data_IF_077033054670
#
_entry.id   IF_077033054670
#
_cell.length_a   1.000
_cell.length_b   1.000
_cell.length_c   1.000
_cell.angle_alpha   90.00
_cell.angle_beta   90.00
_cell.angle_gamma   90.00
#
_symmetry.space_group_name_H-M   'P 1'
#
loop_
_entity.id
_entity.type
_entity.pdbx_description
1 polymer ?
#
# COMPACT_ATOMS: atom_id res chain seq x y z
N UNK A 1 -17.36 -8.54 -14.87
CA UNK A 1 -17.37 -8.47 -13.50
C UNK A 1 -17.42 -6.61 -13.13
N UNK A 2 -18.19 -6.17 -11.91
CA UNK A 2 -17.83 -4.92 -11.79
C UNK A 2 -16.58 -4.30 -11.64
N UNK A 3 -15.33 -5.29 -11.07
CA UNK A 3 -14.13 -4.99 -11.62
C UNK A 3 -13.22 -4.73 -12.37
N UNK A 4 -14.23 -5.43 -13.71
CA UNK A 4 -13.87 -4.86 -14.96
C UNK A 4 -14.22 -3.58 -15.42
N UNK A 5 -15.15 -3.13 -15.22
CA UNK A 5 -15.85 -2.01 -15.47
C UNK A 5 -14.87 -0.82 -14.72
N UNK A 6 -14.07 -0.20 -15.91
CA UNK A 6 -12.71 0.90 -15.44
C UNK A 6 -13.19 2.15 -14.99
N UNK A 7 -14.07 2.44 -15.54
CA UNK A 7 -14.94 3.83 -15.14
C UNK A 7 -15.62 3.87 -13.61
N UNK A 8 -16.23 2.67 -13.66
CA UNK A 8 -16.51 2.50 -12.10
C UNK A 8 -16.26 2.43 -11.11
N UNK A 9 -14.97 1.65 -11.78
CA UNK A 9 -13.61 1.45 -10.56
C UNK A 9 -13.53 2.92 -9.94
N UNK A 10 -12.80 3.71 -11.32
CA UNK A 10 -12.48 4.80 -10.84
C UNK A 10 -12.95 5.52 -10.35
N UNK A 11 -13.82 6.19 -10.62
CA UNK A 11 -14.86 6.78 -9.99
C UNK A 11 -15.49 6.59 -8.53
N UNK A 12 -14.86 5.48 -7.44
CA UNK A 12 -15.86 5.03 -6.51
C UNK A 12 -15.53 6.26 -5.47
N UNK A 13 -14.59 7.10 -5.43
CA UNK A 13 -14.09 8.31 -4.98
C UNK A 13 -14.91 9.43 -4.90
N UNK A 14 -15.39 9.67 -5.64
CA UNK A 14 -15.79 10.74 -6.52
C UNK A 14 -17.09 10.38 -5.62
N UNK A 15 -18.05 9.52 -5.57
CA UNK A 15 -19.05 9.07 -4.67
C UNK A 15 -19.15 8.77 -3.49
N UNK A 16 -18.08 8.28 -3.17
CA UNK A 16 -17.99 8.35 -1.08
C UNK A 16 -17.75 9.52 -1.18
N UNK A 17 -17.07 10.31 -1.66
CA UNK A 17 -17.25 11.98 -1.12
C UNK A 17 -18.34 12.61 -1.06
N UNK A 18 -19.34 12.44 -2.76
CA UNK A 18 -20.57 12.96 -2.47
C UNK A 18 -21.20 12.30 -1.65
N UNK A 19 -21.61 11.15 -0.88
CA UNK A 19 -22.14 10.22 0.04
C UNK A 19 -21.30 10.91 1.57
N UNK A 20 -20.93 12.07 2.06
CA UNK A 20 -19.77 12.09 3.12
C UNK A 20 -18.83 11.61 3.48
N UNK A 21 -18.31 10.74 2.70
CA UNK A 21 -17.04 10.06 3.55
C UNK A 21 -15.59 10.94 2.95
N UNK A 22 -15.68 11.43 3.41
CA UNK A 22 -13.88 12.46 2.89
C UNK A 22 -12.64 11.74 3.43
N UNK A 23 -12.51 10.77 4.29
CA UNK A 23 -11.43 10.12 4.66
C UNK A 23 -11.62 9.29 3.68
N UNK A 24 -10.59 9.40 2.26
CA UNK A 24 -10.51 8.25 1.08
C UNK A 24 -9.00 7.59 1.00
N UNK A 25 -8.90 6.36 0.48
CA UNK A 25 -7.74 5.78 0.44
C UNK A 25 -7.60 5.23 -0.92
N UNK A 26 -6.73 5.63 -1.59
CA UNK A 26 -6.52 5.05 -3.30
C UNK A 26 -5.40 4.66 -3.30
N UNK A 27 -5.01 4.21 -4.31
CA UNK A 27 -3.79 3.12 -4.89
C UNK A 27 -3.56 2.62 -5.62
N UNK A 28 -2.50 1.74 -6.28
CA UNK A 28 -1.82 1.35 -7.50
C UNK A 28 -0.92 0.04 -7.28
N UNK A 29 -1.54 -1.43 -7.93
CA UNK A 29 -0.97 -2.35 -7.49
C UNK A 29 0.43 -2.48 -9.07
N UNK A 30 1.86 -2.13 -8.26
CA UNK A 30 2.45 -1.76 -9.16
C UNK A 30 3.28 -2.77 -9.28
N UNK A 31 3.72 -3.19 -10.88
CA UNK A 31 4.16 -4.23 -11.48
C UNK A 31 3.11 -4.59 -12.45
N UNK A 32 1.97 -4.08 -12.67
CA UNK A 32 0.97 -4.32 -13.69
C UNK A 32 0.93 -3.53 -14.83
N UNK A 33 1.45 -2.28 -15.02
CA UNK A 33 2.26 -1.62 -15.64
C UNK A 33 3.25 -0.60 -15.45
N UNK A 34 3.82 0.02 -16.67
CA UNK A 34 5.17 1.18 -16.06
C UNK A 34 4.81 2.01 -14.78
N UNK A 35 5.55 1.76 -13.96
CA UNK A 35 5.53 2.65 -12.58
C UNK A 35 5.26 4.27 -12.64
N UNK A 36 5.93 4.97 -13.43
CA UNK A 36 6.09 6.45 -13.72
C UNK A 36 4.54 6.48 -14.68
N UNK A 37 4.11 6.25 -15.28
CA UNK A 37 2.49 6.27 -16.24
C UNK A 37 1.76 6.33 -14.86
N UNK A 38 1.74 5.09 -13.78
CA UNK A 38 1.07 4.84 -12.78
C UNK A 38 0.74 5.85 -11.43
N UNK A 39 2.51 6.34 -11.14
CA UNK A 39 2.84 7.50 -10.34
C UNK A 39 1.77 8.79 -10.69
N UNK A 40 1.78 8.86 -12.11
CA UNK A 40 1.54 10.27 -12.50
C UNK A 40 0.00 9.45 -12.64
N UNK A 41 -0.59 8.84 -12.97
CA UNK A 41 -2.27 8.73 -12.94
C UNK A 41 -2.99 8.80 -10.94
N UNK A 42 -1.90 8.61 -10.30
CA UNK A 42 -2.02 8.79 -8.56
C UNK A 42 -2.43 10.24 -8.44
N UNK A 43 -1.00 10.73 -8.94
CA UNK A 43 -1.25 12.40 -8.81
C UNK A 43 -2.19 13.31 -9.30
N UNK A 44 -2.78 13.05 -10.63
CA UNK A 44 -3.80 13.07 -11.21
C UNK A 44 -4.96 13.23 -10.67
N UNK A 45 -5.10 11.94 -9.77
CA UNK A 45 -6.34 11.30 -9.25
C UNK A 45 -6.65 12.67 -7.84
N UNK A 46 -5.38 12.45 -7.42
CA UNK A 46 -5.09 13.41 -6.18
C UNK A 46 -5.50 14.56 -6.75
N UNK A 47 -5.12 15.28 -7.55
CA UNK A 47 -5.43 16.59 -8.03
C UNK A 47 -7.23 16.71 -8.69
N UNK A 48 -7.58 15.77 -8.97
CA UNK A 48 -9.09 15.95 -9.68
C UNK A 48 -9.94 16.16 -7.74
N UNK A 49 -9.69 15.34 -7.24
CA UNK A 49 -10.36 14.55 -5.78
C UNK A 49 -10.33 16.22 -5.14
N UNK A 50 -9.10 17.09 -4.73
CA UNK A 50 -8.50 18.28 -4.50
C UNK A 50 -9.58 19.51 -4.70
N UNK A 51 -9.21 19.45 -6.59
CA UNK A 51 -10.32 20.25 -7.02
C UNK A 51 -11.77 20.21 -6.66
N UNK A 52 -12.22 19.04 -7.05
CA UNK A 52 -13.50 18.87 -7.37
C UNK A 52 -14.21 18.98 -6.13
N UNK A 53 -13.62 18.60 -4.68
CA UNK A 53 -13.95 18.43 -3.22
C UNK A 53 -13.49 19.20 -2.43
N UNK A 54 -13.36 20.97 -2.64
CA UNK A 54 -13.04 21.83 -2.17
C UNK A 54 -11.38 21.70 -1.74
N UNK A 55 -10.53 21.23 -2.06
CA UNK A 55 -9.24 20.99 -1.36
C UNK A 55 -8.88 19.61 -0.80
N UNK A 56 -10.37 18.70 -0.83
CA UNK A 56 -10.07 17.64 -0.06
C UNK A 56 -9.48 16.19 -1.35
N UNK A 57 -8.20 16.28 -0.90
CA UNK A 57 -7.27 14.96 -1.32
C UNK A 57 -7.62 13.75 -0.77
N UNK A 58 -6.95 12.81 -1.37
CA UNK A 58 -6.98 11.27 -0.59
C UNK A 58 -6.35 11.51 0.98
N UNK A 59 -6.75 11.15 1.89
CA UNK A 59 -6.40 10.62 2.94
C UNK A 59 -4.85 10.17 2.97
N UNK A 60 -5.17 8.64 2.27
CA UNK A 60 -4.43 8.11 2.21
C UNK A 60 -3.42 7.48 0.74
N UNK A 61 -2.53 7.10 0.47
CA UNK A 61 -2.14 6.16 -0.96
C UNK A 61 -1.24 5.20 -0.26
N UNK A 62 -1.89 4.10 -0.87
CA UNK A 62 -1.10 2.88 -0.70
C UNK A 62 -0.50 2.94 -1.84
N UNK A 63 0.96 1.85 -2.07
CA UNK A 63 1.57 1.54 -3.29
C UNK A 63 2.45 0.28 -2.80
N UNK A 64 1.54 -0.67 -2.80
CA UNK A 64 1.60 -2.17 -2.92
C UNK A 64 2.21 -2.84 -4.05
N UNK A 65 3.46 -3.77 -4.10
CA UNK A 65 3.72 -4.36 -5.56
C UNK A 65 3.35 -5.21 -5.43
N UNK A 66 3.41 -6.41 -7.14
CA UNK A 66 2.73 -7.74 -7.07
C UNK A 66 3.53 -8.48 -6.55
N UNK A 67 3.07 -9.23 -5.87
CA UNK A 67 3.97 -10.44 -4.64
C UNK A 67 3.21 -11.62 -5.34
N UNK A 68 3.92 -12.64 -5.64
CA UNK A 68 3.37 -14.31 -5.90
C UNK A 68 2.24 -14.36 -5.45
N UNK A 69 1.02 -15.38 -6.26
CA UNK A 69 0.02 -15.84 -5.07
C UNK A 69 -0.53 -17.07 -5.93
N UNK A 70 -1.29 -17.65 -5.14
CA UNK A 70 -1.36 -19.74 -5.46
C UNK A 70 -2.36 -18.95 -6.36
N UNK A 71 -2.16 -19.66 -7.85
CA UNK A 71 -3.09 -19.93 -9.25
C UNK A 71 -3.04 -18.39 -10.03
N UNK A 72 -2.31 -17.69 -9.69
CA UNK A 72 -1.76 -16.59 -10.57
C UNK A 72 -0.35 -16.39 -11.17
N UNK A 73 -0.15 -17.35 -12.40
CA UNK A 73 1.01 -16.96 -13.28
C UNK A 73 1.76 -15.92 -13.55
N UNK A 74 0.33 -14.93 -13.82
CA UNK A 74 1.48 -13.36 -14.12
C UNK A 74 2.15 -12.69 -12.91
N UNK A 75 1.45 -13.19 -11.54
CA UNK A 75 2.79 -12.48 -10.55
C UNK A 75 3.74 -12.85 -10.48
N UNK A 76 4.04 -14.16 -11.01
CA UNK A 76 5.24 -14.76 -10.80
C UNK A 76 6.81 -13.70 -11.53
N UNK A 77 6.02 -13.70 -12.31
CA UNK A 77 7.36 -12.79 -13.15
C UNK A 77 6.28 -11.24 -14.13
N UNK A 78 6.15 -10.46 -13.59
CA UNK A 78 5.27 -9.45 -13.84
C UNK A 78 5.93 -8.44 -15.22
N UNK A 79 5.49 -8.58 -16.07
CA UNK A 79 6.13 -7.51 -17.45
C UNK A 79 6.47 -6.33 -16.75
N UNK A 80 6.24 -5.63 -15.67
CA UNK A 80 6.58 -4.26 -15.32
C UNK A 80 7.21 -4.16 -14.18
N UNK A 81 7.67 -5.17 -13.38
CA UNK A 81 8.08 -5.71 -12.03
C UNK A 81 9.23 -4.19 -11.87
N UNK A 82 8.94 -3.78 -10.67
CA UNK A 82 9.59 -2.32 -9.99
C UNK A 82 10.74 -2.86 -8.90
N UNK A 83 11.82 -2.45 -9.23
CA UNK A 83 13.23 -2.38 -8.72
C UNK A 83 12.60 -1.49 -7.19
N UNK A 84 13.97 -2.16 -6.36
CA UNK A 84 13.92 -2.06 -4.94
C UNK A 84 14.12 0.08 -5.00
N UNK A 85 15.33 0.45 -6.13
CA UNK A 85 15.36 1.38 -6.39
C UNK A 85 14.15 2.46 -7.10
N UNK A 86 13.63 1.90 -8.05
CA UNK A 86 12.13 2.51 -8.85
C UNK A 86 11.25 2.53 -7.07
N UNK A 87 11.08 1.22 -6.71
CA UNK A 87 10.12 1.49 -5.47
C UNK A 87 10.79 2.89 -4.30
N UNK A 88 12.20 3.01 -4.03
CA UNK A 88 12.48 4.05 -3.27
C UNK A 88 12.02 5.30 -4.18
N UNK A 89 12.47 5.73 -5.58
CA UNK A 89 12.14 6.53 -6.16
C UNK A 89 10.75 7.01 -5.96
N UNK A 90 9.98 6.19 -6.27
CA UNK A 90 8.41 6.52 -6.74
C UNK A 90 7.67 6.53 -5.41
N UNK A 91 8.16 6.68 -4.06
CA UNK A 91 7.79 6.88 -2.98
C UNK A 91 8.58 8.06 -2.04
N UNK A 92 9.83 8.30 -2.53
CA UNK A 92 10.40 10.11 -2.45
C UNK A 92 9.20 10.99 -3.08
N UNK A 93 8.92 10.73 -4.22
CA UNK A 93 8.22 11.29 -5.79
C UNK A 93 6.71 11.90 -5.21
N UNK A 94 6.26 10.63 -4.21
CA UNK A 94 4.66 10.46 -3.89
C UNK A 94 4.38 11.71 -2.71
N UNK A 95 5.36 11.45 -2.06
CA UNK A 95 6.08 12.08 -0.82
C UNK A 95 5.79 13.98 -0.66
N UNK A 96 6.69 13.98 -1.50
CA UNK A 96 7.59 15.48 -2.17
C UNK A 96 5.60 16.19 -2.86
N UNK A 97 5.34 15.04 -3.60
CA UNK A 97 4.07 15.79 -4.59
C UNK A 97 3.23 15.89 -3.73
N UNK A 98 2.71 15.01 -2.85
CA UNK A 98 1.28 15.29 -1.68
C UNK A 98 1.55 15.15 -0.40
N UNK A 99 2.70 16.16 0.34
CA UNK A 99 2.51 16.11 1.59
C UNK A 99 2.36 15.96 2.81
N UNK A 100 0.85 15.82 2.46
CA UNK A 100 -0.12 16.07 3.91
C UNK A 100 -0.83 14.40 3.48
N UNK A 101 -0.91 13.39 2.37
CA UNK A 101 -1.19 12.95 2.21
C UNK A 101 -0.41 11.62 2.95
N UNK A 102 -1.21 10.00 3.74
CA UNK A 102 -0.19 9.60 4.29
C UNK A 102 0.02 8.29 3.39
N UNK A 103 1.13 7.63 3.81
CA UNK A 103 1.88 6.83 2.43
C UNK A 103 1.77 5.70 3.41
N UNK A 104 1.21 4.73 2.53
CA UNK A 104 1.61 3.79 3.40
C UNK A 104 2.18 2.12 2.41
N UNK A 105 2.90 1.60 3.48
CA UNK A 105 3.78 0.89 3.22
C UNK A 105 3.41 -0.77 4.07
N UNK A 106 3.03 -1.54 3.02
CA UNK A 106 2.81 -3.13 3.84
C UNK A 106 3.44 -4.08 3.83
N UNK A 107 3.04 -5.16 4.71
CA UNK A 107 4.25 -6.51 4.87
C UNK A 107 4.17 -6.82 3.57
N UNK A 108 3.84 -6.75 2.02
CA UNK A 108 4.32 -7.07 0.86
C UNK A 108 6.06 -6.83 1.10
N UNK A 109 6.32 -5.93 1.21
CA UNK A 109 7.41 -5.53 1.47
C UNK A 109 8.53 -6.14 2.41
N UNK A 110 9.51 -7.00 2.19
CA UNK A 110 10.50 -7.10 2.79
C UNK A 110 11.12 -6.21 3.96
N UNK A 111 11.63 -6.70 5.31
CA UNK A 111 12.39 -5.69 5.55
C UNK A 111 13.46 -5.07 5.43
N UNK A 112 14.16 -5.61 4.64
CA UNK A 112 14.98 -4.58 4.13
C UNK A 112 14.75 -3.20 3.16
N UNK A 113 13.51 -3.15 2.47
CA UNK A 113 13.00 -2.69 1.84
C UNK A 113 12.14 -1.39 2.45
N UNK A 114 11.29 -2.21 3.65
CA UNK A 114 10.70 -1.40 4.30
C UNK A 114 11.68 -0.09 5.48
N UNK A 115 12.88 -0.83 5.75
CA UNK A 115 13.78 -0.25 6.37
C UNK A 115 14.25 1.37 5.62
N UNK A 116 14.18 1.30 4.41
CA UNK A 116 15.01 2.20 3.39
C UNK A 116 14.27 3.38 2.67
N UNK A 117 12.65 2.89 3.29
CA UNK A 117 11.65 3.93 2.63
C UNK A 117 10.60 4.28 3.91
N UNK A 118 10.91 3.97 4.93
CA UNK A 118 10.16 4.90 5.87
C UNK A 118 10.63 6.58 6.08
N UNK A 119 12.31 6.67 5.87
CA UNK A 119 12.67 7.96 5.93
C UNK A 119 12.26 8.32 4.71
N UNK A 120 11.99 8.18 3.73
CA UNK A 120 11.77 8.63 2.18
C UNK A 120 9.93 9.19 2.77
N UNK A 121 9.26 8.80 3.44
CA UNK A 121 8.26 9.74 3.82
C UNK A 121 7.42 8.13 4.08
N UNK A 122 6.88 7.34 4.21
CA UNK A 122 5.95 6.38 4.86
C UNK A 122 5.45 6.69 6.22
N UNK A 123 4.18 6.96 6.25
CA UNK A 123 3.45 6.98 7.71
C UNK A 123 3.00 6.14 8.44
N UNK A 124 2.59 5.19 7.15
CA UNK A 124 1.79 4.19 8.17
C UNK A 124 2.40 2.59 7.70
N UNK A 125 2.29 1.64 8.52
CA UNK A 125 2.77 0.51 8.41
C UNK A 125 2.26 -0.52 9.10
N UNK A 126 2.26 -1.55 8.61
CA UNK A 126 1.28 -2.94 8.94
C UNK A 126 2.32 -3.52 9.94
N UNK A 127 2.02 -4.56 10.45
CA UNK A 127 2.81 -5.14 11.71
C UNK A 127 2.45 -6.54 12.30
N UNK A 128 3.07 -7.75 12.13
CA UNK A 128 2.41 -8.88 12.82
C UNK A 128 1.52 -9.27 11.35
N UNK A 129 1.70 -9.07 10.21
CA UNK A 129 0.54 -9.13 9.18
C UNK A 129 -0.22 -10.63 9.17
N UNK A 130 -1.39 -11.15 9.33
CA UNK A 130 -1.98 -12.55 8.68
C UNK A 130 -2.66 -12.19 7.52
N UNK A 131 -2.88 -12.45 6.34
CA UNK A 131 -3.63 -12.25 5.22
C UNK A 131 -4.18 -13.46 4.84
N UNK A 132 -4.19 -14.50 5.87
CA UNK A 132 -5.15 -15.63 5.28
C UNK A 132 -6.13 -15.69 6.14
N UNK A 133 -7.49 -16.21 5.62
CA UNK A 133 -8.78 -16.20 6.20
C UNK A 133 -8.99 -17.27 7.50
N UNK A 134 -9.07 -16.25 8.32
CA UNK A 134 -9.32 -16.60 9.77
C UNK A 134 -7.99 -17.30 10.24
N UNK A 135 -6.80 -16.47 9.68
CA UNK A 135 -5.18 -16.65 9.93
C UNK A 135 -4.85 -16.37 11.36
N UNK A 136 -5.23 -15.10 11.80
CA UNK A 136 -4.94 -14.41 13.38
C UNK A 136 -5.48 -15.38 14.84
N UNK A 137 -6.56 -16.57 14.35
CA UNK A 137 -7.01 -17.59 15.23
C UNK A 137 -5.90 -18.70 15.62
N UNK A 138 -5.70 -19.24 14.45
CA UNK A 138 -4.45 -19.83 14.11
C UNK A 138 -3.34 -19.46 14.34
N UNK A 139 -2.72 -19.25 15.19
CA UNK A 139 -1.74 -18.26 15.59
C UNK A 139 -0.35 -19.14 15.43
N UNK A 140 -0.14 -20.62 15.27
CA UNK A 140 1.43 -20.99 15.18
C UNK A 140 1.64 -21.09 13.67
N UNK A 141 0.21 -21.22 12.76
CA UNK A 141 0.89 -21.56 11.02
C UNK A 141 0.40 -20.80 10.26
N UNK A 142 -0.36 -19.88 10.40
CA UNK A 142 -1.14 -18.63 9.89
C UNK A 142 -0.45 -17.95 7.90
N UNK A 143 0.88 -18.24 8.39
CA UNK A 143 1.46 -17.38 7.44
C UNK A 143 2.23 -18.69 6.74
N UNK A 144 2.14 -19.98 6.95
CA UNK A 144 2.50 -21.09 6.30
C UNK A 144 1.32 -22.09 5.47
N UNK A 145 0.09 -21.36 5.23
CA UNK A 145 -1.28 -21.98 4.28
C UNK A 145 -1.11 -21.52 3.06
N UNK A 146 0.00 -21.38 1.68
CA UNK A 146 0.08 -20.63 0.67
C UNK A 146 -1.88 -20.64 0.03
N UNK A 147 -2.45 -21.53 0.12
CA UNK A 147 -3.90 -21.73 -0.88
C UNK A 147 -4.99 -20.45 0.08
N UNK A 148 -4.39 -20.09 1.32
CA UNK A 148 -5.39 -19.96 1.89
C UNK A 148 -4.95 -18.20 2.13
N UNK A 149 -3.99 -17.66 1.65
CA UNK A 149 -3.35 -16.10 2.01
C UNK A 149 -3.74 -16.03 0.40
N UNK A 150 -4.00 -14.29 0.50
CA UNK A 150 -4.13 -13.83 -0.87
C UNK A 150 -2.97 -13.25 -2.05
N UNK A 151 -1.71 -13.37 -1.21
CA UNK A 151 -0.28 -13.47 -1.98
C UNK A 151 0.68 -13.39 -0.69
N UNK A 152 1.90 -13.99 -1.26
CA UNK A 152 3.02 -13.99 -0.27
C UNK A 152 3.60 -12.73 0.71
N UNK A 153 3.79 -13.09 2.08
CA UNK A 153 4.04 -11.54 2.79
C UNK A 153 5.67 -11.86 2.52
N UNK A 154 6.10 -10.48 2.31
CA UNK A 154 7.36 -10.11 2.11
C UNK A 154 7.76 -10.03 3.54
N UNK A 155 7.06 -9.38 4.75
CA UNK A 155 7.79 -9.31 6.40
C UNK A 155 6.89 -9.82 7.04
N UNK A 156 6.97 -10.94 7.54
CA UNK A 156 6.00 -11.61 8.61
C UNK A 156 6.92 -11.69 9.76
N UNK A 157 7.59 -10.92 9.68
CA UNK A 157 8.16 -10.47 11.86
C UNK A 157 6.60 -10.14 12.54
N UNK A 158 6.58 -10.60 13.96
CA UNK A 158 6.02 -10.06 15.20
C UNK A 158 5.77 -8.22 14.99
N UNK A 159 4.82 -7.89 15.93
CA UNK A 159 4.55 -6.90 16.27
C UNK A 159 5.68 -6.24 17.28
N UNK A 160 5.67 -7.02 18.35
CA UNK A 160 7.43 -6.41 18.87
C UNK A 160 8.41 -6.37 18.11
N UNK A 161 8.58 -7.26 17.01
CA UNK A 161 9.99 -7.20 16.53
C UNK A 161 10.02 -5.86 15.48
N UNK A 162 8.93 -5.57 14.92
CA UNK A 162 8.64 -4.96 13.84
C UNK A 162 8.73 -2.97 14.67
N UNK A 163 7.91 -2.99 15.95
CA UNK A 163 8.11 -1.72 17.00
C UNK A 163 9.87 -1.48 17.25
N UNK A 164 10.34 -2.82 18.20
CA UNK A 164 11.25 -2.82 17.99
C UNK A 164 12.58 -1.93 16.76
N UNK A 165 12.19 -2.34 15.91
CA UNK A 165 13.16 -2.17 14.75
C UNK A 165 12.58 -0.24 14.51
N UNK A 166 11.53 0.30 14.45
CA UNK A 166 11.22 1.22 14.60
C UNK A 166 11.67 1.78 15.81
N UNK A 167 11.75 1.54 17.01
CA UNK A 167 12.44 2.37 18.06
C UNK A 167 13.94 2.46 17.95
N UNK A 168 14.57 1.52 17.16
CA UNK A 168 16.19 1.38 16.85
C UNK A 168 16.19 2.71 15.52
N UNK A 169 15.29 2.77 14.63
CA UNK A 169 15.70 3.25 13.47
C UNK A 169 15.26 4.74 14.46
N UNK A 170 15.08 5.47 15.71
CA UNK A 170 14.97 6.55 15.97
C UNK A 170 13.48 7.26 15.66
N UNK A 171 12.52 6.48 15.29
CA UNK A 171 11.08 6.95 15.02
C UNK A 171 10.10 6.74 16.62
N UNK A 172 9.27 6.75 16.23
CA UNK A 172 8.11 6.96 17.67
C UNK A 172 7.21 5.98 16.61
N UNK A 173 6.92 4.43 17.42
CA UNK A 173 5.74 4.18 16.78
C UNK A 173 4.77 5.01 17.55
N UNK A 174 3.33 4.68 16.69
CA UNK A 174 2.26 5.37 16.78
C UNK A 174 1.10 4.59 16.36
N UNK A 175 0.15 4.22 18.14
CA UNK A 175 -1.20 3.81 17.49
C UNK A 175 -2.42 4.60 17.92
N UNK A 176 -2.11 5.64 17.31
CA UNK A 176 -2.93 7.26 17.56
C UNK A 176 -4.37 6.41 16.71
N UNK A 177 -5.25 6.66 17.35
CA UNK A 177 -6.75 7.02 16.81
C UNK A 177 -7.49 8.24 17.24
N UNK A 178 -6.94 9.63 17.39
CA UNK A 178 -7.64 10.70 17.91
C UNK A 178 -8.10 11.64 17.08
#
# INVERSE_FOLDING_TARGET
TIKGHYRWRLYCMDRAQQAGVDDNGIGVLFGLYDWRFEVMGLLYHTIHLEETFNGVGPHTISFPRIMPATGTPYSERPRYTVSDADYKKLVAILRLSVPYTGLICTAREPDHVRREVIPLGVSQIDAGTRIGVGAYAKSKSANQLPDKEQFTIGDSRSLDDVVAEICDMHCIPSFCTA
#
